data_IF_725274181164
#
_entry.id   IF_725274181164
#
_cell.length_a   1.000
_cell.length_b   1.000
_cell.length_c   1.000
_cell.angle_alpha   90.00
_cell.angle_beta   90.00
_cell.angle_gamma   90.00
#
_symmetry.space_group_name_H-M   'P 1'
#
loop_
_entity.id
_entity.type
_entity.pdbx_description
1 polymer ?
#
# COMPACT_ATOMS: atom_id res chain seq x y z
N UNK A 1 -15.31 -8.89 -5.19
CA UNK A 1 -14.55 -7.69 -5.52
C UNK A 1 -14.28 -7.38 -3.51
N UNK A 2 -13.14 -7.89 -3.28
CA UNK A 2 -12.88 -7.39 -1.77
C UNK A 2 -12.54 -6.54 -1.43
N UNK A 3 -12.92 -6.12 0.20
CA UNK A 3 -13.00 -4.52 0.75
C UNK A 3 -11.99 -3.87 0.28
N UNK A 4 -10.65 -4.01 -0.12
CA UNK A 4 -9.18 -3.78 -0.45
C UNK A 4 -9.67 -2.99 -2.05
N UNK A 5 -10.07 -3.96 -3.04
CA UNK A 5 -10.03 -3.91 -4.27
C UNK A 5 -11.30 -2.41 -4.76
N UNK A 6 -12.36 -2.77 -3.82
CA UNK A 6 -13.67 -1.68 -3.38
C UNK A 6 -12.82 -0.25 -3.27
N UNK A 7 -12.26 -0.43 -2.10
CA UNK A 7 -10.97 0.94 -1.71
C UNK A 7 -10.83 1.33 -3.09
N UNK A 8 -9.41 0.49 -3.28
CA UNK A 8 -8.92 0.99 -4.47
C UNK A 8 -9.43 1.58 -5.83
N UNK A 9 -10.49 0.62 -5.66
CA UNK A 9 -11.46 1.60 -7.07
C UNK A 9 -12.05 3.03 -6.88
N UNK A 10 -12.28 3.60 -5.16
CA UNK A 10 -13.03 4.61 -4.84
C UNK A 10 -11.48 5.47 -5.27
N UNK A 11 -10.54 4.95 -4.88
CA UNK A 11 -9.37 5.94 -4.78
C UNK A 11 -9.33 5.94 -6.47
N UNK A 12 -9.32 5.71 -7.17
CA UNK A 12 -9.13 5.78 -9.08
C UNK A 12 -9.94 6.44 -8.86
N UNK A 13 -11.19 6.66 -8.87
CA UNK A 13 -12.19 7.59 -9.22
C UNK A 13 -12.39 9.12 -7.95
N UNK A 14 -10.73 9.40 -7.75
CA UNK A 14 -10.39 10.18 -6.57
C UNK A 14 -10.70 10.40 -5.26
N UNK A 15 -11.26 9.72 -4.28
CA UNK A 15 -11.78 9.28 -2.98
C UNK A 15 -10.43 9.28 -2.11
N UNK A 16 -9.74 10.20 -1.39
CA UNK A 16 -8.83 10.02 -1.08
C UNK A 16 -8.90 9.20 0.19
N UNK A 17 -10.38 9.55 0.88
CA UNK A 17 -10.61 8.48 2.11
C UNK A 17 -10.47 6.92 1.75
N UNK A 18 -10.61 6.49 1.00
CA UNK A 18 -10.56 5.15 0.43
C UNK A 18 -9.33 4.69 0.01
N UNK A 19 -8.06 5.65 0.02
CA UNK A 19 -6.92 5.38 -0.40
C UNK A 19 -6.40 5.09 1.51
N UNK A 20 -6.72 6.08 1.74
CA UNK A 20 -5.90 6.54 3.87
C UNK A 20 -6.23 5.30 4.51
N UNK A 21 -7.41 4.27 4.26
CA UNK A 21 -8.13 3.62 4.38
C UNK A 21 -6.85 2.24 4.26
N UNK A 22 -6.60 1.91 3.40
CA UNK A 22 -5.54 0.86 2.50
C UNK A 22 -4.05 1.33 3.33
N UNK A 23 -4.02 2.62 3.57
CA UNK A 23 -2.75 2.98 4.31
C UNK A 23 -2.83 2.41 5.91
N UNK A 24 -4.15 2.92 6.13
CA UNK A 24 -4.27 2.55 7.51
C UNK A 24 -4.21 0.99 8.03
N UNK A 25 -4.97 0.49 7.06
CA UNK A 25 -5.45 -1.19 7.12
C UNK A 25 -3.53 -1.90 6.79
N UNK A 26 -2.87 -1.56 6.29
CA UNK A 26 -1.49 -2.19 5.99
C UNK A 26 -0.03 -1.49 6.20
N UNK A 27 0.04 -0.36 6.62
CA UNK A 27 1.14 0.28 7.01
C UNK A 27 1.77 -0.38 8.37
N UNK A 28 1.40 -0.82 9.10
CA UNK A 28 2.29 -1.60 10.35
C UNK A 28 3.03 -3.19 9.66
N UNK A 29 1.93 -3.62 9.21
CA UNK A 29 1.88 -4.95 8.56
C UNK A 29 3.48 -5.07 7.74
N UNK A 30 3.32 -3.93 7.24
CA UNK A 30 4.45 -3.24 5.98
C UNK A 30 5.76 -3.06 6.14
N UNK A 31 5.96 -2.25 7.01
CA UNK A 31 6.83 -1.56 8.49
C UNK A 31 7.78 -3.09 8.55
N UNK A 32 6.81 -3.85 9.79
CA UNK A 32 7.29 -5.28 9.88
C UNK A 32 8.01 -5.95 9.30
N UNK A 33 6.98 -5.86 7.61
CA UNK A 33 7.81 -6.95 6.54
C UNK A 33 8.83 -6.68 6.09
N UNK A 34 8.94 -5.09 6.44
CA UNK A 34 10.49 -4.34 5.61
C UNK A 34 11.55 -4.88 6.39
N UNK A 35 10.87 -4.43 7.93
CA UNK A 35 11.72 -4.39 8.74
C UNK A 35 13.14 -5.82 9.18
N UNK A 36 11.91 -6.82 8.57
CA UNK A 36 13.32 -8.07 8.64
C UNK A 36 14.03 -8.67 7.94
N UNK A 37 13.96 -7.46 7.09
CA UNK A 37 15.42 -7.34 5.74
C UNK A 37 16.36 -5.93 6.35
N UNK A 38 15.62 -4.70 6.51
CA UNK A 38 16.66 -4.15 7.19
C UNK A 38 17.20 -3.79 8.50
N UNK A 39 16.34 -4.42 9.33
CA UNK A 39 16.94 -4.34 11.05
C UNK A 39 16.91 -2.79 11.64
N UNK A 40 15.75 -2.28 11.35
CA UNK A 40 15.72 -0.90 11.81
C UNK A 40 14.39 -0.12 11.67
N UNK A 41 13.68 -0.30 12.44
CA UNK A 41 12.33 0.37 12.43
C UNK A 41 12.48 1.66 11.89
N UNK A 42 13.15 2.81 11.94
CA UNK A 42 12.99 3.82 11.57
C UNK A 42 12.84 3.92 10.03
N UNK A 43 14.16 3.05 9.50
CA UNK A 43 14.81 3.37 8.38
C UNK A 43 12.76 2.33 7.46
N UNK A 44 12.70 1.31 7.98
CA UNK A 44 11.20 0.83 7.87
C UNK A 44 10.22 1.64 7.23
N UNK A 45 10.25 2.64 8.27
CA UNK A 45 8.75 3.40 8.35
C UNK A 45 9.29 3.98 7.24
N UNK A 46 10.69 4.81 6.87
CA UNK A 46 10.47 5.49 5.85
C UNK A 46 10.46 4.95 4.46
N UNK A 47 10.63 3.28 4.31
CA UNK A 47 10.31 2.91 3.14
C UNK A 47 9.27 2.46 2.81
N UNK A 48 8.56 2.02 4.01
CA UNK A 48 6.72 2.07 3.80
C UNK A 48 6.09 3.34 3.30
N UNK A 49 6.65 4.70 3.97
CA UNK A 49 5.98 5.61 3.67
C UNK A 49 6.34 5.92 2.14
N UNK A 50 7.32 5.50 1.38
CA UNK A 50 7.94 5.64 0.11
C UNK A 50 7.07 4.59 -0.86
N UNK A 51 6.82 3.83 -0.56
CA UNK A 51 6.02 2.53 -1.06
C UNK A 51 4.57 3.28 -1.40
N UNK A 52 3.49 3.31 -0.61
CA UNK A 52 2.64 4.09 -0.58
C UNK A 52 2.27 5.29 -0.95
N UNK A 53 3.59 6.67 -0.76
CA UNK A 53 3.28 7.46 -1.64
C UNK A 53 3.54 7.30 -3.44
N UNK A 54 4.41 6.25 -3.72
CA UNK A 54 4.62 5.60 -5.26
C UNK A 54 3.64 5.17 -5.39
N UNK A 55 2.51 4.34 -4.51
CA UNK A 55 1.55 3.87 -5.02
C UNK A 55 0.60 5.12 -5.54
N UNK A 56 0.35 6.37 -4.53
CA UNK A 56 -0.39 7.07 -4.40
C UNK A 56 -0.07 7.73 -5.84
N UNK A 57 1.02 8.34 -5.92
CA UNK A 57 1.24 8.78 -7.59
C UNK A 57 1.22 8.38 -8.75
N UNK A 58 1.14 6.81 -8.47
CA UNK A 58 1.29 5.90 -9.84
C UNK A 58 -0.34 4.80 -9.90
N UNK A 59 -1.26 5.36 -9.12
CA UNK A 59 -2.23 4.40 -8.41
C UNK A 59 -3.04 4.00 -10.11
N UNK A 60 -2.80 4.58 -11.28
CA UNK A 60 -3.19 2.93 -12.55
C UNK A 60 -2.50 2.22 -12.27
N UNK A 61 -0.93 2.01 -12.05
CA UNK A 61 -0.32 0.74 -12.20
C UNK A 61 -1.33 -0.68 -11.66
N UNK A 62 -2.18 -0.33 -10.36
CA UNK A 62 -2.67 -1.11 -10.00
C UNK A 62 -3.63 -2.37 -10.49
N UNK A 63 -3.14 -3.91 -11.49
CA UNK A 63 -3.81 -4.52 -12.02
C UNK A 63 -5.15 -5.45 -10.96
N UNK A 64 -6.36 -5.10 -10.74
CA UNK A 64 -7.51 -5.95 -10.15
C UNK A 64 -7.39 -7.46 -10.41
N UNK A 65 -6.12 -8.06 -11.29
CA UNK A 65 -6.07 -9.68 -11.39
C UNK A 65 -5.58 -10.05 -9.97
N UNK A 66 -4.96 -9.56 -9.50
CA UNK A 66 -4.16 -9.80 -8.31
C UNK A 66 -5.17 -9.38 -7.21
N UNK A 67 -4.31 -10.03 -5.66
CA UNK A 67 -5.31 -9.41 -4.80
C UNK A 67 -3.97 -7.67 -4.09
N UNK A 68 -4.46 -6.81 -3.66
CA UNK A 68 -3.99 -5.21 -3.39
C UNK A 68 -2.63 -6.14 -2.66
N UNK A 69 -2.75 -7.07 -1.33
CA UNK A 69 -1.63 -7.28 -0.67
C UNK A 69 -0.43 -7.90 -1.83
N UNK A 70 -0.93 -8.61 -2.18
CA UNK A 70 -0.05 -9.50 -2.99
C UNK A 70 0.79 -8.10 -3.96
N UNK A 71 0.17 -7.24 -4.39
CA UNK A 71 0.85 -5.79 -5.07
C UNK A 71 1.64 -5.30 -4.29
N UNK A 72 1.14 -4.89 -3.03
CA UNK A 72 2.02 -3.99 -2.05
C UNK A 72 3.48 -4.58 -1.89
N UNK A 73 3.24 -5.75 -1.36
CA UNK A 73 4.59 -6.70 -1.37
C UNK A 73 5.36 -6.47 -2.37
N UNK A 74 4.92 -6.36 -3.47
CA UNK A 74 5.91 -6.68 -4.91
C UNK A 74 6.23 -5.00 -5.11
N UNK A 75 5.99 -3.85 -4.59
CA UNK A 75 5.86 -3.33 -4.44
C UNK A 75 7.68 -2.47 -3.71
N UNK A 76 7.21 -2.70 -2.44
CA UNK A 76 8.29 -3.06 -0.72
C UNK A 76 9.33 -3.70 -1.20
#
# INVERSE_FOLDING_TARGET
MNTEEQQYQRFLEGDKKAFEYLVLQYKDHLIYFINRYVMNIHTAEDIAQDVFVDIYIKKERYHFRYRFKTYLYTIA
#
